data_IF_187507293441
#
_entry.id   IF_187507293441
#
_cell.length_a   1.000
_cell.length_b   1.000
_cell.length_c   1.000
_cell.angle_alpha   90.00
_cell.angle_beta   90.00
_cell.angle_gamma   90.00
#
_symmetry.space_group_name_H-M   'P 1'
#
loop_
_entity.id
_entity.type
_entity.pdbx_description
1 polymer ?
#
# COMPACT_ATOMS: atom_id res chain seq x y z
N UNK A 1 16.50 15.83 -2.26
CA UNK A 1 15.63 15.55 -1.28
C UNK A 1 15.10 14.42 -0.74
N UNK A 2 14.12 13.94 -1.93
CA UNK A 2 12.91 13.09 -1.69
C UNK A 2 13.57 11.28 -1.75
N UNK A 3 14.51 11.25 -2.37
CA UNK A 3 15.25 10.18 -3.18
C UNK A 3 16.41 9.42 -2.29
N UNK A 4 17.10 10.11 -1.26
CA UNK A 4 18.07 9.56 0.12
C UNK A 4 16.64 9.31 0.95
N UNK A 5 15.86 10.13 1.43
CA UNK A 5 14.83 10.12 2.75
C UNK A 5 14.35 8.78 2.92
N UNK A 6 13.22 8.74 0.81
CA UNK A 6 12.96 7.71 0.57
C UNK A 6 13.57 6.15 0.64
N UNK A 7 14.89 6.32 0.22
CA UNK A 7 15.56 5.45 0.45
C UNK A 7 16.21 4.81 1.85
N UNK A 8 16.54 5.14 2.88
CA UNK A 8 16.85 5.54 4.19
C UNK A 8 15.61 4.77 4.53
N UNK A 9 14.16 5.56 4.10
CA UNK A 9 12.93 5.14 4.76
C UNK A 9 12.57 3.43 4.92
N UNK A 10 13.24 2.99 3.17
CA UNK A 10 12.80 1.60 2.58
C UNK A 10 13.80 0.70 3.34
N UNK A 11 15.02 1.13 3.35
CA UNK A 11 15.60 0.68 4.71
C UNK A 11 15.58 -0.19 5.33
N UNK A 12 15.22 1.05 6.36
CA UNK A 12 14.26 0.71 7.79
C UNK A 12 13.29 -0.32 7.82
N UNK A 13 12.12 -0.38 6.91
CA UNK A 13 11.38 -1.66 6.87
C UNK A 13 11.70 -2.33 6.63
N UNK A 14 12.85 -2.65 5.38
CA UNK A 14 13.55 -4.16 5.19
C UNK A 14 14.11 -4.42 6.58
N UNK A 15 14.66 -3.54 7.27
CA UNK A 15 14.98 -4.36 8.68
C UNK A 15 13.80 -5.03 9.57
N UNK A 16 13.34 -3.80 9.77
CA UNK A 16 11.96 -4.04 10.55
C UNK A 16 10.94 -5.09 10.26
N UNK A 17 11.37 -5.76 9.14
CA UNK A 17 10.54 -6.94 8.64
C UNK A 17 11.22 -8.22 8.38
N UNK A 18 12.98 -7.38 8.55
CA UNK A 18 13.55 -9.25 9.01
C UNK A 18 13.01 -10.15 9.92
N UNK A 19 12.68 -11.41 9.27
CA UNK A 19 11.87 -12.52 10.44
C UNK A 19 10.43 -12.68 10.42
N UNK A 20 9.45 -11.61 9.78
CA UNK A 20 8.76 -12.00 8.86
C UNK A 20 8.54 -12.64 7.66
N UNK A 21 7.38 -13.69 7.19
CA UNK A 21 6.98 -13.94 5.73
C UNK A 21 6.61 -13.31 4.92
N UNK A 22 7.22 -11.94 4.95
CA UNK A 22 6.42 -11.08 4.44
C UNK A 22 7.63 -10.31 3.16
N UNK A 23 7.54 -9.50 2.18
CA UNK A 23 8.22 -8.80 1.99
C UNK A 23 7.69 -7.29 1.77
N UNK A 24 8.99 -6.51 2.32
CA UNK A 24 8.02 -4.74 2.20
C UNK A 24 7.40 -4.23 1.36
N UNK A 25 6.75 -4.56 0.13
CA UNK A 25 6.53 -4.56 -1.10
C UNK A 25 4.93 -5.19 -0.65
N UNK A 26 4.47 -5.72 0.19
CA UNK A 26 3.51 -6.58 -0.13
C UNK A 26 2.67 -5.55 1.41
N UNK A 27 3.30 -4.89 2.11
CA UNK A 27 2.54 -4.11 3.08
C UNK A 27 1.62 -3.51 2.38
N UNK A 28 1.71 -2.91 2.14
CA UNK A 28 0.75 -1.72 1.18
C UNK A 28 -0.76 -3.19 1.19
N UNK A 29 -0.86 -3.99 0.03
CA UNK A 29 -1.61 -4.71 -0.17
C UNK A 29 -2.40 -5.32 1.29
N UNK A 30 -1.57 -5.76 2.22
CA UNK A 30 -2.14 -6.36 3.50
C UNK A 30 -2.66 -5.22 4.67
N UNK A 31 -2.59 -3.62 4.01
CA UNK A 31 -3.07 -2.67 4.68
C UNK A 31 -4.46 -2.91 3.90
N UNK A 32 -4.22 -2.64 2.91
CA UNK A 32 -5.88 -2.60 2.07
C UNK A 32 -6.62 -3.43 2.43
N UNK A 33 -6.49 -4.53 3.13
CA UNK A 33 -7.17 -5.92 3.23
C UNK A 33 -7.84 -5.36 4.57
N UNK A 34 -9.68 -5.33 4.73
CA UNK A 34 -9.83 -5.02 5.82
C UNK A 34 -10.13 -5.94 7.16
N UNK A 35 -9.56 -5.77 8.46
CA UNK A 35 -9.61 -6.72 9.26
C UNK A 35 -10.73 -7.75 9.20
N UNK A 36 -12.16 -7.44 9.34
CA UNK A 36 -12.62 -8.13 9.35
C UNK A 36 -13.92 -8.55 7.88
N UNK A 37 -14.08 -9.20 7.23
CA UNK A 37 -14.39 -9.56 5.75
C UNK A 37 -13.56 -9.92 4.41
N UNK A 38 -13.91 -9.18 3.65
CA UNK A 38 -13.44 -9.63 2.05
C UNK A 38 -13.14 -8.72 1.22
N UNK A 39 -11.95 -7.94 0.34
CA UNK A 39 -11.72 -7.50 -0.17
C UNK A 39 -11.63 -7.95 -1.95
N UNK A 40 -12.12 -7.16 -3.13
CA UNK A 40 -11.72 -7.66 -3.92
C UNK A 40 -10.27 -7.49 -4.48
N UNK A 41 -9.72 -8.15 -5.21
CA UNK A 41 -8.19 -8.03 -5.98
C UNK A 41 -8.67 -6.84 -6.61
N UNK A 42 -9.39 -6.37 -7.34
CA UNK A 42 -9.49 -5.40 -8.19
C UNK A 42 -9.92 -3.95 -7.33
N UNK A 43 -10.62 -4.19 -6.35
CA UNK A 43 -10.82 -3.12 -5.98
C UNK A 43 -9.37 -2.21 -4.87
N UNK A 44 -8.47 -3.69 -4.31
CA UNK A 44 -7.35 -3.54 -3.88
C UNK A 44 -5.96 -2.96 -4.92
N UNK A 45 -6.53 -3.21 -5.99
CA UNK A 45 -5.20 -2.52 -7.11
C UNK A 45 -5.91 -1.14 -7.49
N UNK A 46 -7.41 -0.99 -7.56
CA UNK A 46 -7.53 0.55 -7.18
C UNK A 46 -7.38 1.11 -6.49
N UNK A 47 -7.18 1.04 -5.39
CA UNK A 47 -6.85 1.51 -3.96
C UNK A 47 -5.37 1.84 -3.59
N UNK A 48 -4.46 0.81 -4.56
CA UNK A 48 -3.16 1.29 -4.63
C UNK A 48 -2.63 1.76 -5.72
N UNK A 49 -3.41 2.13 -6.64
CA UNK A 49 -2.71 2.39 -8.16
C UNK A 49 -1.94 1.47 -9.12
N UNK A 50 -2.51 0.38 -8.98
CA UNK A 50 -1.57 -0.67 -9.11
C UNK A 50 -2.62 -1.73 -10.07
N UNK A 51 -1.51 -2.50 -10.80
CA UNK A 51 -2.22 -3.30 -11.86
C UNK A 51 -2.79 -4.72 -11.14
N UNK A 52 -3.87 -5.21 -11.52
CA UNK A 52 -5.04 -6.57 -11.17
C UNK A 52 -3.74 -7.29 -11.18
N UNK A 53 -3.22 -7.24 -11.92
CA UNK A 53 -2.21 -8.89 -12.52
C UNK A 53 -1.03 -8.84 -11.01
N UNK A 54 -0.55 -7.35 -10.96
CA UNK A 54 0.93 -6.66 -9.23
C UNK A 54 -0.09 -7.74 -8.33
N UNK A 55 -1.26 -7.35 -7.77
CA UNK A 55 -2.24 -7.50 -6.96
C UNK A 55 -2.30 -9.07 -7.00
N UNK A 56 -2.51 -9.80 -7.74
CA UNK A 56 -2.75 -11.09 -8.21
C UNK A 56 -1.89 -12.16 -8.03
N UNK A 57 -0.45 -11.31 -8.27
CA UNK A 57 0.52 -12.21 -8.04
C UNK A 57 0.94 -12.07 -6.23
N UNK A 58 1.13 -10.66 -5.82
CA UNK A 58 1.23 -10.80 -4.02
C UNK A 58 0.67 -11.30 -3.98
N UNK A 59 -1.00 -11.73 -3.77
CA UNK A 59 -1.78 -12.23 -3.08
C UNK A 59 -1.55 -13.65 -2.91
N UNK A 60 -1.12 -14.20 -4.57
CA UNK A 60 -0.72 -15.67 -4.31
C UNK A 60 0.36 -16.05 -3.39
N UNK A 61 1.49 -14.85 -3.66
CA UNK A 61 2.55 -15.42 -2.39
C UNK A 61 2.17 -15.25 -1.17
N UNK A 62 1.54 -14.34 -0.76
CA UNK A 62 0.99 -14.00 0.59
C UNK A 62 -0.09 -15.04 1.28
N UNK A 63 -0.75 -16.01 0.09
CA UNK A 63 -1.40 -16.92 0.44
C UNK A 63 -0.99 -18.24 0.86
N UNK A 64 0.52 -18.43 -0.09
CA UNK A 64 1.22 -19.19 -0.02
C UNK A 64 2.13 -19.29 1.89
N UNK A 65 2.46 -18.10 1.98
CA UNK A 65 2.62 -17.63 3.19
C UNK A 65 1.84 -18.08 4.36
N UNK A 66 0.43 -17.92 4.22
CA UNK A 66 -0.62 -18.63 5.07
C UNK A 66 -1.12 -17.06 5.41
N UNK A 67 -0.80 -15.56 5.05
CA UNK A 67 -0.99 -14.23 5.72
C UNK A 67 -2.80 -14.22 4.94
N UNK A 68 -2.78 -14.65 3.64
CA UNK A 68 -4.04 -14.61 3.30
C UNK A 68 -4.59 -15.49 2.72
N UNK A 69 -6.22 -15.54 2.63
CA UNK A 69 -6.74 -16.38 1.87
C UNK A 69 -7.66 -15.90 0.88
N UNK A 70 -7.49 -16.46 -0.22
CA UNK A 70 -8.34 -16.15 -1.33
C UNK A 70 -9.32 -16.83 -1.57
N UNK A 71 -10.99 -16.34 -1.98
CA UNK A 71 -11.89 -17.08 -2.19
C UNK A 71 -12.48 -16.67 -3.47
N UNK A 72 -13.44 -17.33 -4.10
CA UNK A 72 -14.71 -16.80 -5.25
C UNK A 72 -15.29 -15.87 -4.63
N UNK A 73 -15.72 -14.75 -5.24
CA UNK A 73 -17.04 -13.89 -4.85
C UNK A 73 -18.61 -14.52 -5.22
N UNK A 74 -19.15 -14.31 -4.00
CA UNK A 74 -20.40 -14.89 -3.92
C UNK A 74 -21.24 -14.69 -4.96
N UNK A 75 -21.46 -13.19 -5.81
CA UNK A 75 -22.30 -13.01 -6.79
C UNK A 75 -21.38 -12.87 -8.00
N UNK A 76 -20.40 -13.07 -8.31
CA UNK A 76 -19.30 -12.89 -9.55
C UNK A 76 -18.09 -13.92 -9.36
N UNK A 77 -18.12 -15.09 -10.02
CA UNK A 77 -17.13 -16.19 -9.68
C UNK A 77 -15.71 -15.47 -10.70
N UNK A 78 -16.33 -14.52 -11.28
CA UNK A 78 -15.08 -13.35 -12.36
C UNK A 78 -13.91 -13.08 -10.87
N UNK A 79 -14.40 -12.48 -9.86
CA UNK A 79 -13.92 -11.73 -8.64
C UNK A 79 -13.13 -12.69 -7.65
N UNK A 80 -12.22 -12.34 -7.74
CA UNK A 80 -10.94 -13.16 -6.38
C UNK A 80 -11.31 -12.04 -5.34
N UNK A 81 -11.89 -12.52 -4.35
CA UNK A 81 -11.99 -11.62 -2.85
C UNK A 81 -10.62 -12.08 -2.50
N UNK A 82 -9.73 -11.65 -1.23
CA UNK A 82 -8.82 -11.48 -0.37
C UNK A 82 -9.50 -11.21 1.01
N UNK A 83 -8.88 -11.88 1.88
CA UNK A 83 -9.62 -12.03 3.20
C UNK A 83 -7.78 -12.15 4.02
N UNK A 84 -8.03 -11.57 5.69
CA UNK A 84 -6.51 -11.86 5.93
C UNK A 84 -6.93 -13.00 7.04
N UNK A 85 -6.14 -14.12 6.82
CA UNK A 85 -5.35 -14.88 7.81
C UNK A 85 -5.28 -14.60 9.67
N UNK A 86 -6.04 -15.35 10.65
CA UNK A 86 -5.46 -14.91 12.06
C UNK A 86 -3.63 -14.62 11.76
N UNK A 87 -2.77 -14.95 11.28
CA UNK A 87 -1.54 -14.82 11.02
C UNK A 87 -1.43 -13.31 10.55
N UNK A 88 -2.39 -13.71 9.26
CA UNK A 88 -1.90 -12.06 8.25
C UNK A 88 -2.60 -10.95 9.04
N UNK A 89 -3.46 -11.29 10.17
CA UNK A 89 -3.89 -9.90 11.15
C UNK A 89 -3.14 -9.92 12.09
N UNK A 90 -2.03 -10.68 12.55
CA UNK A 90 -1.08 -10.42 13.99
C UNK A 90 0.09 -10.12 12.69
N UNK A 91 0.55 -10.52 11.78
CA UNK A 91 1.56 -9.74 11.26
C UNK A 91 1.52 -8.45 10.73
N UNK A 92 -0.03 -7.89 10.56
CA UNK A 92 -0.56 -6.59 9.67
C UNK A 92 -0.50 -5.46 11.02
N UNK A 93 -0.73 -5.50 12.34
CA UNK A 93 -0.69 -5.42 13.55
C UNK A 93 0.71 -4.94 13.96
N UNK A 94 1.85 -6.19 13.94
CA UNK A 94 3.06 -6.03 14.01
C UNK A 94 3.62 -5.02 13.28
N UNK A 95 3.46 -5.03 11.80
CA UNK A 95 3.93 -4.46 11.11
C UNK A 95 3.39 -2.63 11.18
N UNK A 96 1.94 -2.19 12.05
CA UNK A 96 1.60 -1.34 11.64
C UNK A 96 2.65 -0.49 13.31
N UNK A 97 2.80 -1.24 14.71
CA UNK A 97 3.81 -0.81 15.10
C UNK A 97 5.05 -0.77 14.96
N UNK A 98 5.98 -1.07 14.04
CA UNK A 98 6.52 -0.99 13.73
C UNK A 98 6.75 0.36 12.43
N UNK A 99 5.48 0.40 11.90
CA UNK A 99 5.60 1.78 11.26
C UNK A 99 5.35 3.14 11.85
N UNK A 100 4.55 2.91 13.09
CA UNK A 100 4.16 4.00 14.26
C UNK A 100 5.20 4.31 14.77
N UNK A 101 6.11 3.24 14.79
CA UNK A 101 7.84 3.39 16.36
C UNK A 101 9.08 4.26 14.81
N UNK A 102 8.91 3.46 13.71
CA UNK A 102 9.81 4.35 12.65
C UNK A 102 9.44 5.98 12.35
N UNK A 103 7.77 6.27 12.35
CA UNK A 103 7.60 7.39 12.28
C UNK A 103 7.70 7.86 13.21
N UNK A 104 8.01 7.56 14.79
CA UNK A 104 8.27 8.57 15.99
C UNK A 104 9.70 8.69 15.76
N UNK A 105 10.60 8.09 15.76
CA UNK A 105 12.36 8.14 15.40
C UNK A 105 12.21 9.61 14.01
N UNK A 106 11.34 8.91 13.00
CA UNK A 106 12.21 9.76 11.61
C UNK A 106 11.53 11.29 12.22
N UNK A 107 10.59 11.86 13.06
CA UNK A 107 10.22 13.11 13.54
C UNK A 107 10.87 13.25 14.99
N UNK A 108 11.60 12.24 15.38
CA UNK A 108 12.76 12.78 16.37
C UNK A 108 13.10 13.86 16.71
N UNK A 109 12.72 15.38 17.53
CA UNK A 109 13.44 16.57 17.56
C UNK A 109 12.61 17.64 16.87
N UNK A 110 11.54 17.32 15.80
CA UNK A 110 10.29 18.04 15.51
C UNK A 110 9.78 18.70 16.62
N UNK A 111 9.49 19.89 16.81
CA UNK A 111 8.43 20.21 17.21
C UNK A 111 7.00 20.27 16.70
N UNK A 112 6.12 20.62 17.85
CA UNK A 112 4.66 20.63 16.90
C UNK A 112 4.37 21.46 16.23
N UNK A 113 4.72 22.40 15.96
CA UNK A 113 5.15 23.80 14.91
C UNK A 113 5.50 23.13 13.62
N UNK A 114 6.28 22.40 13.38
CA UNK A 114 6.98 22.10 12.51
C UNK A 114 6.69 20.89 12.24
N UNK A 115 6.03 19.79 12.93
CA UNK A 115 4.96 18.72 12.33
C UNK A 115 3.98 19.37 11.61
N UNK A 116 3.29 20.45 11.88
CA UNK A 116 2.04 20.90 11.31
C UNK A 116 2.43 21.54 10.28
N UNK A 117 3.43 22.48 10.05
CA UNK A 117 4.34 22.68 8.90
C UNK A 117 4.48 21.64 7.74
N UNK A 118 5.62 20.77 8.10
CA UNK A 118 5.25 19.55 7.57
C UNK A 118 4.56 19.02 6.76
N UNK A 119 3.76 18.39 7.48
CA UNK A 119 2.02 18.09 6.82
C UNK A 119 1.51 18.86 6.03
N UNK A 120 1.55 19.92 6.10
CA UNK A 120 0.90 21.06 5.04
C UNK A 120 1.26 21.05 3.94
N UNK A 121 2.73 21.07 4.26
CA UNK A 121 3.72 20.70 3.13
C UNK A 121 3.68 19.57 2.09
N UNK A 122 3.80 18.43 2.59
CA UNK A 122 3.46 17.32 1.71
C UNK A 122 1.40 17.42 1.60
N UNK A 123 0.77 17.74 2.16
CA UNK A 123 -0.70 17.70 1.00
C UNK A 123 -0.65 18.37 0.14
N UNK A 124 -0.17 19.85 -0.04
CA UNK A 124 0.29 20.61 -1.04
C UNK A 124 0.99 19.90 -1.93
N UNK A 125 2.09 19.00 -1.97
CA UNK A 125 2.75 18.62 -2.80
C UNK A 125 1.96 17.46 -3.65
N UNK A 126 1.08 16.24 -2.48
CA UNK A 126 0.08 15.42 -2.79
C UNK A 126 -0.85 15.78 -3.83
N UNK A 127 -1.70 17.05 -3.42
CA UNK A 127 -2.35 17.84 -4.22
C UNK A 127 -2.32 18.45 -5.32
N UNK A 128 -0.82 18.50 -5.45
CA UNK A 128 -0.28 19.34 -6.99
C UNK A 128 0.08 18.13 -7.51
N UNK A 129 0.36 16.92 -7.40
CA UNK A 129 0.57 15.45 -8.14
C UNK A 129 -0.85 15.09 -8.42
N UNK A 130 -1.94 14.98 -7.22
CA UNK A 130 -2.99 14.82 -8.15
C UNK A 130 -3.84 15.28 -9.41
N UNK A 131 -3.40 16.90 -9.34
CA UNK A 131 -3.80 17.60 -10.37
C UNK A 131 -2.99 17.42 -11.84
N UNK A 132 -1.45 17.26 -11.52
CA UNK A 132 -1.11 16.51 -12.52
C UNK A 132 -0.91 15.10 -13.19
N UNK A 133 -1.74 14.40 -12.12
CA UNK A 133 -2.03 13.31 -12.57
C UNK A 133 -3.68 12.90 -13.21
N UNK A 134 -4.27 13.68 -12.95
CA UNK A 134 -5.95 14.15 -13.95
C UNK A 134 -5.05 15.01 -15.27
N UNK A 135 -4.77 15.59 -15.28
CA UNK A 135 -4.42 16.02 -16.28
C UNK A 135 -3.50 15.19 -17.85
N UNK A 136 -2.98 14.29 -17.05
CA UNK A 136 -2.26 13.53 -17.23
C UNK A 136 -3.60 12.34 -18.50
N UNK A 137 -3.98 12.10 -17.58
CA UNK A 137 -5.16 11.18 -17.76
C UNK A 137 -5.98 11.48 -18.64
N UNK A 138 -5.93 12.88 -18.94
CA UNK A 138 -7.59 13.62 -19.94
C UNK A 138 -6.69 13.54 -21.28
N UNK A 139 -5.30 14.48 -20.88
CA UNK A 139 -4.21 13.81 -22.59
C UNK A 139 -4.15 12.25 -23.09
N UNK A 140 -4.02 10.72 -22.28
CA UNK A 140 -4.25 10.17 -22.96
C UNK A 140 -5.45 9.75 -23.34
N UNK A 141 -7.02 10.35 -22.59
CA UNK A 141 -8.33 9.75 -23.12
C UNK A 141 -8.76 10.92 -24.48
N UNK A 142 -7.70 11.56 -24.69
CA UNK A 142 -7.36 12.41 -25.96
C UNK A 142 -7.02 11.85 -26.97
N UNK A 143 -5.31 11.95 -26.69
CA UNK A 143 -4.97 11.17 -27.78
C UNK A 143 -5.21 9.48 -27.92
N UNK A 144 -6.30 8.54 -27.63
CA UNK A 144 -6.50 7.11 -28.03
C UNK A 144 -5.24 6.24 -27.02
N UNK A 145 -4.15 6.53 -26.48
CA UNK A 145 -3.81 5.61 -26.13
C UNK A 145 -4.40 4.93 -24.93
N UNK A 146 -4.35 3.63 -25.58
CA UNK A 146 -5.19 2.72 -24.45
C UNK A 146 -4.08 2.29 -23.27
N UNK A 147 -4.29 2.31 -21.91
CA UNK A 147 -3.49 2.18 -21.04
C UNK A 147 -3.73 0.67 -20.64
N UNK A 148 -2.05 0.14 -21.30
CA UNK A 148 -1.99 -1.46 -20.76
C UNK A 148 -1.38 -1.02 -19.49
N UNK A 149 -2.71 -1.64 -18.66
CA UNK A 149 -2.62 -1.94 -16.96
C UNK A 149 -2.09 -3.23 -16.92
#
# INVERSE_FOLDING_TARGET
LDRRSHTLYQSCVFHLLAGEDMHPRQLPILWAIPQTGAISQGQVARVLGVSRAAVAVSAKRMERAGLVRREKGAGDQRRTMVALTPKGEEVARRARAHQERLLARRLEGFTQEEMVCLMNLYQRMNDNLERYRQELERKRCLTGEEVVC
#
